data_IF_727640181691
#
_entry.id   IF_727640181691
#
_cell.length_a   1.000
_cell.length_b   1.000
_cell.length_c   1.000
_cell.angle_alpha   90.00
_cell.angle_beta   90.00
_cell.angle_gamma   90.00
#
_symmetry.space_group_name_H-M   'P 1'
#
loop_
_entity.id
_entity.type
_entity.pdbx_description
1 polymer ?
#
# COMPACT_ATOMS: atom_id res chain seq x y z
N UNK A 1 13.92 6.23 -6.84
CA UNK A 1 12.69 5.74 -6.38
C UNK A 1 11.59 6.27 -7.13
N UNK A 2 10.60 5.21 -7.72
CA UNK A 2 9.55 5.64 -8.95
C UNK A 2 8.53 6.34 -8.22
N UNK A 3 8.60 7.47 -7.19
CA UNK A 3 7.70 7.96 -6.63
C UNK A 3 6.24 8.66 -7.60
N UNK A 4 5.11 8.17 -7.05
CA UNK A 4 4.12 9.18 -7.72
C UNK A 4 3.89 9.88 -7.02
N UNK A 5 2.52 11.19 -6.96
CA UNK A 5 2.87 12.56 -6.29
C UNK A 5 1.47 12.27 -5.23
N UNK A 6 1.65 12.27 -4.45
CA UNK A 6 0.11 11.83 -2.88
C UNK A 6 1.20 11.31 -1.85
N UNK A 7 0.30 11.18 -0.47
CA UNK A 7 0.76 10.80 0.42
C UNK A 7 0.17 9.25 0.40
N UNK A 8 0.84 8.53 1.34
CA UNK A 8 0.15 7.38 2.04
C UNK A 8 -0.66 7.21 3.17
N UNK A 9 -2.24 6.73 3.13
CA UNK A 9 -3.26 7.36 3.83
C UNK A 9 -3.00 6.19 5.47
N UNK A 10 -3.54 6.91 6.33
CA UNK A 10 -3.04 7.10 7.82
C UNK A 10 -3.47 5.06 8.17
N UNK A 11 -2.60 4.23 8.70
CA UNK A 11 -2.54 3.14 8.41
C UNK A 11 -3.45 2.41 9.60
N UNK A 12 -4.92 2.17 9.95
CA UNK A 12 -5.91 1.61 10.35
C UNK A 12 -5.53 0.64 11.18
N UNK A 13 -5.46 0.32 12.36
CA UNK A 13 -4.99 -0.77 13.04
C UNK A 13 -5.78 -1.62 13.29
N UNK A 14 -7.35 -1.49 13.09
CA UNK A 14 -8.32 -2.05 13.20
C UNK A 14 -9.25 -2.80 12.11
N UNK A 15 -8.33 -3.29 11.17
CA UNK A 15 -8.51 -3.87 10.44
C UNK A 15 -8.04 -5.67 10.12
N UNK A 16 -8.89 -6.60 10.62
CA UNK A 16 -9.21 -7.78 10.70
C UNK A 16 -8.22 -8.53 9.77
N UNK A 17 -7.50 -9.26 10.10
CA UNK A 17 -6.35 -10.11 9.25
C UNK A 17 -7.44 -11.19 8.10
N UNK A 18 -8.42 -10.82 7.59
CA UNK A 18 -9.56 -11.48 6.58
C UNK A 18 -7.99 -11.57 5.43
N UNK A 19 -6.98 -12.71 5.51
CA UNK A 19 -6.37 -13.25 4.63
C UNK A 19 -4.42 -13.15 4.67
N UNK A 20 -4.27 -13.87 3.85
CA UNK A 20 -2.39 -13.89 3.46
C UNK A 20 -2.38 -12.56 3.38
N UNK A 21 -1.51 -12.34 4.15
CA UNK A 21 -0.58 -10.73 4.12
C UNK A 21 0.43 -10.60 3.57
N UNK A 22 0.50 -10.60 2.24
CA UNK A 22 1.91 -10.53 1.69
C UNK A 22 1.90 -9.38 0.99
N UNK A 23 3.51 -8.89 0.48
CA UNK A 23 4.06 -7.91 -0.43
C UNK A 23 3.28 -8.06 -1.91
N UNK A 24 2.12 -6.78 -1.92
CA UNK A 24 1.95 -6.51 -3.75
C UNK A 24 2.40 -5.92 -4.48
N UNK A 25 3.11 -5.00 -3.70
CA UNK A 25 3.86 -4.06 -4.46
C UNK A 25 5.48 -3.63 -4.06
N UNK A 26 6.44 -3.51 -4.91
CA UNK A 26 7.36 -2.89 -4.29
C UNK A 26 7.45 -1.28 -4.21
N UNK A 27 7.59 -0.40 -5.26
CA UNK A 27 7.14 0.87 -5.75
C UNK A 27 5.86 1.48 -5.95
N UNK A 28 5.77 2.26 -6.23
CA UNK A 28 4.43 3.05 -6.87
C UNK A 28 4.25 2.88 -8.35
N UNK A 29 5.44 2.54 -9.03
CA UNK A 29 5.46 2.00 -10.21
C UNK A 29 4.46 0.84 -10.37
N UNK A 30 4.88 0.11 -9.67
CA UNK A 30 3.76 -1.48 -9.45
C UNK A 30 2.55 -1.09 -9.55
N UNK A 31 1.56 -0.05 -8.77
CA UNK A 31 0.60 -0.02 -9.19
C UNK A 31 -0.08 0.97 -10.10
N UNK A 32 -1.18 0.40 -10.66
CA UNK A 32 -2.06 1.29 -11.46
C UNK A 32 -2.11 2.52 -11.02
N UNK A 33 -2.28 3.40 -12.21
CA UNK A 33 -2.78 4.97 -12.32
C UNK A 33 -2.09 5.30 -11.20
N UNK A 34 -2.81 6.49 -10.28
CA UNK A 34 -2.29 7.30 -9.32
C UNK A 34 -1.71 6.38 -7.81
N UNK A 35 -2.41 5.01 -8.10
CA UNK A 35 -2.08 4.09 -6.81
C UNK A 35 -0.64 4.50 -6.29
N UNK A 36 -0.38 4.60 -5.28
CA UNK A 36 0.81 4.33 -4.47
C UNK A 36 1.47 2.85 -3.78
N UNK A 37 3.01 2.00 -3.27
CA UNK A 37 2.58 1.41 -2.85
C UNK A 37 3.29 1.50 -1.51
N UNK A 38 2.02 1.83 -0.30
CA UNK A 38 2.20 1.94 0.76
C UNK A 38 2.09 0.93 1.75
N UNK A 39 2.50 1.04 2.87
CA UNK A 39 2.54 -0.08 4.28
C UNK A 39 0.76 -0.60 4.58
N UNK A 40 0.26 -0.96 4.83
CA UNK A 40 -1.07 -1.50 5.59
C UNK A 40 -0.58 -2.15 6.89
N UNK A 41 -1.82 -2.24 7.53
CA UNK A 41 -1.68 -2.18 9.39
C UNK A 41 -1.27 -3.70 9.20
N UNK A 42 -1.03 -4.76 8.67
CA UNK A 42 -0.21 -6.21 8.66
C UNK A 42 1.22 -5.88 8.53
N UNK A 43 1.96 -4.21 8.10
CA UNK A 43 2.74 -4.04 8.24
C UNK A 43 3.79 -4.86 6.74
N UNK A 44 3.07 -5.00 5.50
CA UNK A 44 3.36 -5.52 4.10
C UNK A 44 2.46 -3.90 3.34
N UNK A 45 3.32 -4.15 2.56
CA UNK A 45 2.69 -3.39 1.09
C UNK A 45 1.90 -3.78 0.20
N UNK A 46 1.02 -2.83 -0.18
CA UNK A 46 -0.15 -3.06 -1.04
C UNK A 46 -0.58 -1.62 -1.72
N UNK A 47 -0.94 -1.97 -2.82
CA UNK A 47 -1.64 -0.88 -3.96
C UNK A 47 -2.85 -0.14 -2.94
N UNK A 48 -2.60 0.99 -2.64
CA UNK A 48 -3.59 2.05 -2.46
C UNK A 48 -3.69 3.33 -2.85
N UNK A 49 -4.98 3.94 -2.77
CA UNK A 49 -4.78 4.92 -3.12
C UNK A 49 -4.51 6.32 -2.59
N UNK A 50 -3.45 7.45 -2.97
CA UNK A 50 -3.37 8.18 -1.78
C UNK A 50 -4.42 9.12 -1.38
#
# INVERSE_FOLDING_TARGET
LSEKPGTCPPVNPGIPMLGVCTNQCKTDSNCSGNQKCCRNGCGKVSCVTP
#
